data_IF_337699106273
#
_entry.id   IF_337699106273
#
_cell.length_a   1.000
_cell.length_b   1.000
_cell.length_c   1.000
_cell.angle_alpha   90.00
_cell.angle_beta   90.00
_cell.angle_gamma   90.00
#
_symmetry.space_group_name_H-M   'P 1'
#
loop_
_entity.id
_entity.type
_entity.pdbx_description
1 polymer ?
#
# COMPACT_ATOMS: atom_id res chain seq x y z
N UNK A 1 8.83 0.12 17.97
CA UNK A 1 7.63 0.72 17.29
C UNK A 1 6.12 -0.34 17.70
N UNK A 2 5.28 0.40 17.89
CA UNK A 2 4.10 0.21 17.82
C UNK A 2 3.01 -0.01 16.43
N UNK A 3 2.35 -1.25 16.05
CA UNK A 3 1.54 -0.79 14.81
C UNK A 3 0.34 -1.74 15.16
N UNK A 4 -0.74 -0.96 14.71
CA UNK A 4 -2.27 -1.33 15.01
C UNK A 4 -2.75 -0.91 13.78
N UNK A 5 -4.15 -1.70 13.67
CA UNK A 5 -5.01 -1.57 12.38
C UNK A 5 -5.64 -0.35 13.01
N UNK A 6 -6.24 0.39 11.58
CA UNK A 6 -6.44 1.87 12.22
C UNK A 6 -8.26 1.47 12.00
N UNK A 7 -8.47 0.42 12.33
CA UNK A 7 -10.04 0.17 12.34
C UNK A 7 -10.42 -0.37 14.16
N UNK A 8 -9.41 -0.47 14.75
CA UNK A 8 -9.38 -0.91 15.98
C UNK A 8 -9.33 0.28 17.20
N UNK A 9 -10.04 1.38 16.61
CA UNK A 9 -10.40 2.19 17.87
C UNK A 9 -10.08 3.60 16.89
N UNK A 10 -10.46 4.94 17.38
CA UNK A 10 -10.08 6.16 17.10
C UNK A 10 -8.93 6.13 16.69
N UNK A 11 -8.55 7.06 15.36
CA UNK A 11 -7.31 7.46 14.81
C UNK A 11 -6.83 8.20 15.68
N UNK A 12 -7.41 9.13 16.16
CA UNK A 12 -6.26 10.23 16.94
C UNK A 12 -6.08 9.50 18.52
N UNK A 13 -6.77 9.00 19.16
CA UNK A 13 -6.35 7.98 20.22
C UNK A 13 -5.43 7.49 19.84
N UNK A 14 -4.99 6.49 18.51
CA UNK A 14 -4.07 5.51 18.19
C UNK A 14 -2.87 6.54 18.66
N UNK A 15 -3.04 7.75 17.49
CA UNK A 15 -1.37 8.29 17.46
C UNK A 15 -1.08 9.49 18.15
N UNK A 16 -2.10 9.75 19.15
CA UNK A 16 -1.50 11.43 20.07
C UNK A 16 -1.61 10.64 21.17
N UNK A 17 -2.45 9.42 21.66
CA UNK A 17 -1.99 8.59 23.27
C UNK A 17 -1.29 7.58 23.22
N UNK A 18 -1.92 6.76 22.25
CA UNK A 18 -0.63 5.69 22.07
C UNK A 18 0.56 5.29 21.37
N UNK A 19 1.10 6.47 20.72
CA UNK A 19 1.90 6.78 20.50
C UNK A 19 2.56 5.95 19.29
N UNK A 20 1.51 5.16 18.58
CA UNK A 20 1.52 4.40 17.25
C UNK A 20 2.93 4.74 16.04
N UNK A 21 3.51 3.99 15.86
CA UNK A 21 4.47 4.41 14.76
C UNK A 21 3.79 4.33 13.61
N UNK A 22 3.41 2.49 13.50
CA UNK A 22 2.69 2.30 12.28
C UNK A 22 1.47 1.93 12.28
N UNK A 23 0.65 2.13 11.12
CA UNK A 23 -0.76 1.95 11.07
C UNK A 23 -0.67 0.93 9.71
N UNK A 24 -2.39 -0.20 9.67
CA UNK A 24 -2.66 -0.61 8.59
C UNK A 24 -3.69 -0.65 8.04
N UNK A 25 -4.21 -1.01 7.30
CA UNK A 25 -5.97 -1.34 6.59
C UNK A 25 -6.79 0.18 6.95
N UNK A 26 -5.85 1.50 6.29
CA UNK A 26 -6.46 2.63 6.23
C UNK A 26 -7.39 2.43 4.91
N UNK A 27 -7.99 3.64 4.90
CA UNK A 27 -9.30 4.02 4.60
C UNK A 27 -8.47 5.20 3.25
N UNK A 28 -9.01 6.02 2.71
CA UNK A 28 -8.80 6.61 1.61
C UNK A 28 -9.21 8.04 2.55
N UNK A 29 -10.16 7.98 3.28
CA UNK A 29 -10.52 9.13 4.43
C UNK A 29 -9.12 9.11 5.69
N UNK A 30 -9.15 7.86 6.21
CA UNK A 30 -8.29 7.84 7.21
C UNK A 30 -6.87 8.69 6.68
N UNK A 31 -6.45 8.24 5.54
CA UNK A 31 -4.62 8.74 5.23
C UNK A 31 -4.47 9.83 5.49
N UNK A 32 -4.75 10.78 4.97
CA UNK A 32 -4.78 12.42 4.74
C UNK A 32 -5.36 12.76 6.60
N UNK A 33 -6.61 12.12 7.15
CA UNK A 33 -6.21 12.42 8.67
C UNK A 33 -5.07 12.09 9.63
N UNK A 34 -5.01 10.77 9.14
CA UNK A 34 -3.60 10.35 9.94
C UNK A 34 -2.40 11.26 10.11
N UNK A 35 -2.10 11.88 8.39
CA UNK A 35 -1.30 12.66 8.18
C UNK A 35 -1.18 14.18 8.97
N UNK A 36 -2.77 14.68 8.62
CA UNK A 36 -3.07 15.78 10.02
C UNK A 36 -2.65 15.82 11.16
N UNK A 37 -3.04 14.87 11.74
CA UNK A 37 -3.14 14.32 13.13
C UNK A 37 -1.66 14.16 13.39
N UNK A 38 -0.67 13.57 13.01
CA UNK A 38 0.74 14.09 13.25
C UNK A 38 1.43 14.92 13.04
N UNK A 39 0.89 15.32 12.44
CA UNK A 39 1.64 17.09 12.04
C UNK A 39 1.60 18.35 13.20
N UNK A 40 -0.40 17.71 13.53
CA UNK A 40 -0.58 18.93 14.29
C UNK A 40 -1.07 18.75 15.80
N UNK A 41 -0.85 17.25 16.33
CA UNK A 41 -1.47 16.77 17.39
C UNK A 41 -0.56 16.16 18.15
N UNK A 42 0.19 16.13 17.31
CA UNK A 42 1.67 15.24 17.90
C UNK A 42 3.43 15.81 18.26
N UNK A 43 3.89 15.71 19.57
CA UNK A 43 4.97 16.66 19.66
C UNK A 43 6.11 16.77 18.90
N UNK A 44 6.27 14.98 18.20
CA UNK A 44 7.42 15.13 17.62
C UNK A 44 7.20 15.54 16.34
N UNK A 45 5.77 15.36 15.42
CA UNK A 45 6.02 15.15 14.39
C UNK A 45 6.32 14.00 13.26
N UNK A 46 6.78 12.47 13.92
CA UNK A 46 7.26 11.97 13.23
C UNK A 46 6.34 11.49 12.57
N UNK A 47 6.60 11.34 11.01
CA UNK A 47 5.87 10.09 10.22
C UNK A 47 5.26 9.08 10.47
N UNK A 48 4.23 8.41 10.47
CA UNK A 48 3.80 7.12 10.83
C UNK A 48 4.45 5.99 8.90
N UNK A 49 4.90 4.71 9.51
CA UNK A 49 4.88 3.70 8.92
C UNK A 49 3.36 3.62 8.14
N UNK A 50 3.01 3.53 7.39
CA UNK A 50 1.47 2.67 6.78
C UNK A 50 2.12 1.67 5.98
N UNK A 51 1.08 0.25 6.44
CA UNK A 51 1.10 -0.54 5.51
C UNK A 51 -0.07 -0.98 5.49
N UNK A 52 0.23 -2.28 4.01
CA UNK A 52 -1.18 -2.69 3.74
C UNK A 52 -1.08 -4.05 3.29
N UNK A 53 -1.93 -5.49 3.34
CA UNK A 53 -1.85 -6.26 3.20
C UNK A 53 -2.53 -6.21 1.23
N UNK A 54 -1.19 -6.06 0.60
CA UNK A 54 -1.58 -6.35 -1.29
C UNK A 54 -1.04 -7.44 -2.15
N UNK A 55 -1.76 -8.47 -1.54
CA UNK A 55 -1.10 -9.65 -1.95
C UNK A 55 -1.16 -10.17 -3.53
N UNK A 56 -2.77 -9.55 -4.00
CA UNK A 56 -2.65 -9.85 -5.55
C UNK A 56 -3.91 -8.53 -5.74
N UNK A 57 -3.20 -7.47 -5.78
CA UNK A 57 -3.57 -6.13 -6.00
C UNK A 57 -4.39 -5.40 -4.84
N UNK A 58 -4.04 -4.15 -4.76
CA UNK A 58 -4.82 -3.44 -3.14
C UNK A 58 -6.39 -3.56 -3.39
N UNK A 59 -6.64 -4.71 -2.80
CA UNK A 59 -7.79 -5.04 -2.54
C UNK A 59 -8.77 -4.57 -1.73
N UNK A 60 -8.01 -3.46 -0.65
CA UNK A 60 -8.74 -3.15 0.51
C UNK A 60 -8.96 -1.57 0.16
N UNK A 61 -8.36 -1.20 -1.54
CA UNK A 61 -8.38 0.39 -1.60
C UNK A 61 -9.73 0.23 -2.63
N UNK A 62 -11.02 0.89 -2.44
CA UNK A 62 -11.71 0.85 -3.92
C UNK A 62 -11.41 1.78 -5.14
N UNK A 63 -11.49 0.97 -5.91
CA UNK A 63 -11.31 1.08 -7.40
C UNK A 63 -9.85 0.72 -7.91
N UNK A 64 -9.21 0.20 -7.48
CA UNK A 64 -7.66 -0.43 -7.40
C UNK A 64 -7.97 -1.79 -8.41
N UNK A 65 -7.24 -2.09 -9.34
CA UNK A 65 -7.19 -3.56 -10.02
C UNK A 65 -6.77 -4.45 -8.90
N UNK A 66 -7.65 -6.09 -8.71
CA UNK A 66 -7.84 -6.88 -8.55
C UNK A 66 -6.89 -7.93 -9.47
N UNK A 67 -6.02 -8.97 -8.74
CA UNK A 67 -5.65 -10.07 -9.85
C UNK A 67 -6.39 -11.45 -8.92
N UNK A 68 -5.82 -12.42 -9.48
CA UNK A 68 -6.27 -13.61 -9.14
C UNK A 68 -5.43 -13.96 -7.62
N UNK A 69 -5.89 -14.58 -6.46
CA UNK A 69 -4.86 -15.01 -5.55
C UNK A 69 -3.45 -15.46 -5.93
N UNK A 70 -2.52 -15.39 -4.79
CA UNK A 70 -1.34 -15.83 -5.61
C UNK A 70 -1.19 -17.62 -6.08
N UNK A 71 -1.80 -17.85 -5.25
CA UNK A 71 -2.13 -19.25 -5.66
C UNK A 71 -2.79 -20.11 -7.32
N UNK A 72 -3.55 -18.91 -7.63
CA UNK A 72 -4.18 -18.74 -8.74
C UNK A 72 -3.10 -17.99 -9.93
N UNK A 73 -2.35 -16.96 -9.81
CA UNK A 73 -1.39 -16.51 -10.14
C UNK A 73 -0.34 -17.90 -9.87
N UNK A 74 -0.21 -18.21 -9.55
CA UNK A 74 0.99 -19.77 -9.50
C UNK A 74 0.65 -20.17 -10.50
N UNK A 75 -0.44 -20.61 -10.46
CA UNK A 75 -0.98 -21.94 -11.90
C UNK A 75 -0.80 -21.69 -13.17
N UNK A 76 -0.54 -20.45 -13.55
CA UNK A 76 0.03 -19.67 -14.67
C UNK A 76 1.95 -19.93 -15.11
N UNK A 77 2.56 -20.46 -14.06
CA UNK A 77 3.82 -20.70 -14.25
C UNK A 77 4.73 -19.45 -14.70
N UNK A 78 4.29 -18.21 -14.91
CA UNK A 78 4.77 -17.76 -15.78
C UNK A 78 5.12 -16.39 -14.55
N UNK A 79 5.95 -16.34 -14.67
CA UNK A 79 7.18 -14.98 -13.58
C UNK A 79 7.25 -14.07 -13.94
N UNK A 80 7.02 -13.76 -15.52
CA UNK A 80 6.30 -12.52 -16.03
C UNK A 80 5.36 -11.88 -15.58
N UNK A 81 4.27 -12.53 -15.78
CA UNK A 81 2.93 -11.77 -15.68
C UNK A 81 2.77 -12.10 -14.11
N UNK A 82 3.46 -12.68 -13.44
CA UNK A 82 3.33 -12.19 -11.99
C UNK A 82 3.93 -11.15 -11.33
N UNK A 83 5.43 -10.62 -12.01
CA UNK A 83 5.68 -9.54 -12.23
C UNK A 83 4.99 -8.40 -12.85
N UNK A 84 4.35 -8.32 -13.50
CA UNK A 84 3.67 -7.52 -14.12
C UNK A 84 2.28 -6.95 -13.14
N UNK A 85 1.49 -7.99 -12.85
CA UNK A 85 0.63 -7.99 -11.34
C UNK A 85 1.30 -6.84 -10.51
N UNK A 86 2.14 -7.44 -10.14
CA UNK A 86 3.38 -6.67 -8.56
C UNK A 86 3.61 -5.61 -9.08
N UNK A 87 4.15 -5.48 -10.23
CA UNK A 87 4.02 -3.90 -10.76
C UNK A 87 2.91 -2.66 -10.99
N UNK A 88 1.64 -3.18 -11.31
CA UNK A 88 0.64 -2.90 -11.51
C UNK A 88 -0.04 -2.39 -10.08
N UNK A 89 0.35 -3.45 -8.54
CA UNK A 89 -0.03 -3.28 -7.55
C UNK A 89 0.62 -2.13 -7.16
N UNK A 90 2.10 -2.13 -7.34
CA UNK A 90 3.20 -0.98 -6.91
C UNK A 90 2.70 0.51 -7.19
N UNK A 91 2.52 0.35 -8.35
CA UNK A 91 2.28 1.61 -9.21
C UNK A 91 0.56 2.23 -8.51
N UNK A 92 -0.44 1.38 -8.09
CA UNK A 92 -1.61 2.14 -7.56
C UNK A 92 -1.26 2.31 -6.28
N UNK A 93 -0.68 1.34 -5.54
CA UNK A 93 -0.42 1.48 -3.85
C UNK A 93 -0.01 3.26 -3.84
N UNK A 94 1.53 3.25 -4.27
CA UNK A 94 2.29 4.35 -4.13
C UNK A 94 1.30 5.58 -4.66
N UNK A 95 0.66 5.68 -5.13
CA UNK A 95 -0.25 6.89 -5.54
C UNK A 95 -1.41 7.29 -4.03
N UNK A 96 -1.52 5.94 -3.25
CA UNK A 96 -2.28 6.36 -2.08
C UNK A 96 -1.96 6.74 -0.57
N UNK A 97 -0.63 6.69 -0.58
CA UNK A 97 0.22 6.98 0.43
C UNK A 97 0.53 6.05 1.21
N UNK A 98 0.15 4.90 0.89
CA UNK A 98 1.15 3.92 1.77
C UNK A 98 2.19 3.45 1.19
N UNK A 99 2.91 2.85 1.46
CA UNK A 99 4.54 2.45 1.27
C UNK A 99 5.49 1.47 1.96
N UNK A 100 4.82 0.75 2.90
CA UNK A 100 4.38 -0.74 2.70
C UNK A 100 3.66 -1.70 2.87
N UNK A 101 4.37 -3.55 2.12
CA UNK A 101 3.35 -3.71 2.13
C UNK A 101 3.97 -5.02 2.38
N UNK A 102 3.07 -6.31 3.29
CA UNK A 102 3.15 -7.25 3.51
C UNK A 102 3.46 -8.37 3.02
N UNK A 103 2.94 -7.90 1.59
CA UNK A 103 3.87 -8.87 0.08
C UNK A 103 5.01 -9.07 -0.17
N UNK A 104 5.17 -10.57 -0.74
CA UNK A 104 4.40 -11.38 -1.20
C UNK A 104 4.08 -12.74 0.25
N UNK A 105 3.69 -13.43 0.58
CA UNK A 105 3.38 -14.38 1.25
C UNK A 105 4.11 -15.47 0.70
N UNK A 106 5.16 -15.79 1.63
CA UNK A 106 5.91 -16.49 1.33
C UNK A 106 6.10 -18.29 1.82
N UNK A 107 5.29 -18.52 2.90
CA UNK A 107 4.10 -19.89 3.30
C UNK A 107 4.34 -20.91 2.33
N UNK A 108 4.83 -22.21 2.48
CA UNK A 108 4.67 -23.37 2.07
C UNK A 108 3.09 -24.10 2.45
N UNK A 109 2.28 -24.25 1.24
CA UNK A 109 1.19 -24.83 1.40
C UNK A 109 1.14 -26.04 1.72
N UNK A 110 1.43 -26.97 2.43
CA UNK A 110 1.28 -28.37 2.61
C UNK A 110 0.37 -29.33 3.21
N UNK A 111 -0.79 -28.10 4.18
CA UNK A 111 -2.03 -28.78 4.75
C UNK A 111 -2.92 -27.94 4.16
N UNK A 112 -3.71 -28.66 3.42
CA UNK A 112 -4.71 -27.97 2.69
C UNK A 112 -6.13 -27.46 3.99
N UNK A 113 -5.86 -27.78 5.08
CA UNK A 113 -6.83 -27.60 5.94
C UNK A 113 -6.70 -26.18 6.76
N UNK A 114 -5.29 -25.47 6.04
CA UNK A 114 -4.73 -24.16 6.94
C UNK A 114 -5.56 -23.22 5.87
N UNK A 115 -6.39 -22.22 6.31
CA UNK A 115 -7.37 -20.98 5.82
C UNK A 115 -6.71 -20.16 4.87
N UNK A 116 -5.28 -20.19 4.44
CA UNK A 116 -4.42 -18.86 4.26
C UNK A 116 -3.66 -19.67 2.79
N UNK A 117 -3.98 -21.00 2.77
CA UNK A 117 -3.36 -21.78 1.44
C UNK A 117 -3.62 -20.68 0.29
N UNK A 118 -4.58 -20.41 -0.02
CA UNK A 118 -4.82 -19.44 -0.95
C UNK A 118 -3.81 -18.40 -1.28
N UNK A 119 -3.84 -17.46 -0.24
CA UNK A 119 -2.56 -16.46 0.18
C UNK A 119 -1.09 -16.80 -0.74
N UNK A 120 -0.97 -18.45 -0.76
CA UNK A 120 0.54 -18.41 -0.47
C UNK A 120 0.85 -19.21 -2.78
N UNK A 121 1.54 -19.05 -3.19
CA UNK A 121 2.33 -19.72 -4.30
C UNK A 121 2.19 -21.00 -4.26
N UNK A 122 1.42 -21.89 -3.46
CA UNK A 122 1.65 -23.22 -3.51
C UNK A 122 2.37 -24.07 -2.78
N UNK A 123 3.16 -24.89 -2.84
CA UNK A 123 3.59 -26.07 -1.99
C UNK A 123 5.02 -26.33 -1.85
N UNK A 124 5.18 -26.31 -3.33
CA UNK A 124 7.17 -26.13 -4.11
C UNK A 124 7.56 -24.75 -3.71
N UNK A 125 9.20 -24.96 -2.93
CA UNK A 125 9.57 -24.16 -2.47
C UNK A 125 10.25 -23.62 -3.90
N UNK A 126 10.87 -24.24 -4.54
CA UNK A 126 11.06 -23.49 -5.91
C UNK A 126 10.24 -22.79 -6.79
N UNK A 127 9.30 -22.80 -6.99
CA UNK A 127 8.28 -22.19 -7.83
C UNK A 127 7.70 -20.56 -6.66
N UNK A 128 7.50 -21.21 -5.41
CA UNK A 128 7.53 -20.18 -4.60
C UNK A 128 8.64 -19.01 -4.66
N UNK A 129 9.60 -19.92 -4.65
CA UNK A 129 10.96 -18.50 -5.15
C UNK A 129 11.01 -17.79 -6.03
N UNK A 130 10.68 -18.37 -6.90
CA UNK A 130 10.85 -17.60 -8.15
C UNK A 130 9.85 -16.71 -8.64
N UNK A 131 8.73 -17.73 -8.32
CA UNK A 131 7.23 -16.15 -7.93
C UNK A 131 7.78 -14.72 -7.45
N UNK A 132 8.01 -15.46 -5.98
CA UNK A 132 8.23 -14.09 -5.34
C UNK A 132 9.48 -13.23 -5.03
N UNK A 133 10.41 -14.06 -6.28
CA UNK A 133 10.96 -13.18 -6.71
C UNK A 133 10.92 -11.73 -7.29
N UNK A 134 9.80 -12.62 -8.53
CA UNK A 134 9.42 -11.88 -9.48
C UNK A 134 8.48 -10.71 -8.67
N UNK A 135 7.75 -11.13 -7.64
CA UNK A 135 6.89 -9.57 -7.12
C UNK A 135 7.84 -8.48 -6.21
N UNK A 136 8.54 -9.19 -5.63
CA UNK A 136 9.47 -8.63 -5.36
C UNK A 136 10.55 -7.34 -5.95
N UNK A 137 10.76 -7.45 -6.95
CA UNK A 137 11.93 -7.14 -8.30
C UNK A 137 10.84 -6.23 -8.70
N UNK A 138 9.48 -6.19 -9.27
CA UNK A 138 8.57 -5.57 -9.14
C UNK A 138 8.16 -4.34 -8.45
N UNK A 139 7.79 -4.79 -7.21
CA UNK A 139 7.15 -3.60 -5.87
C UNK A 139 8.61 -2.81 -5.71
N UNK A 140 9.54 -3.72 -5.48
CA UNK A 140 10.94 -3.04 -5.11
C UNK A 140 11.26 -2.56 -6.23
N UNK A 141 10.55 -1.70 -7.34
CA UNK A 141 11.38 -0.55 -8.41
C UNK A 141 12.28 -0.09 -7.63
N UNK A 142 13.70 -0.48 -8.37
CA UNK A 142 14.75 0.51 -8.70
C UNK A 142 14.27 1.56 -9.19
N UNK A 143 13.97 2.44 -8.20
CA UNK A 143 14.21 4.33 -8.08
C UNK A 143 15.38 3.72 -8.42
N UNK A 144 16.36 4.02 -9.47
CA UNK A 144 17.70 4.76 -9.39
C UNK A 144 17.69 6.10 -8.12
N UNK A 145 17.72 5.91 -6.90
CA UNK A 145 18.41 6.54 -5.59
C UNK A 145 19.87 6.62 -5.93
N UNK A 146 19.67 7.42 -7.58
CA UNK A 146 20.64 8.42 -7.37
C UNK A 146 21.03 9.29 -6.14
N UNK A 147 21.20 8.77 -5.17
CA UNK A 147 21.88 9.82 -4.51
C UNK A 147 22.67 10.64 -4.77
N UNK A 148 22.00 11.76 -5.61
CA UNK A 148 22.70 13.04 -5.91
C UNK A 148 23.16 13.23 -4.64
N UNK A 149 24.43 13.46 -4.02
CA UNK A 149 24.65 14.20 -2.97
C UNK A 149 24.46 15.43 -2.88
N UNK A 150 23.07 16.00 -2.97
CA UNK A 150 22.35 17.24 -3.18
C UNK A 150 21.16 17.01 -2.46
N UNK A 151 20.25 16.53 -1.59
CA UNK A 151 19.34 15.92 -0.81
C UNK A 151 18.26 17.15 -1.09
N UNK A 152 17.78 17.06 -2.36
CA UNK A 152 16.58 17.68 -3.03
C UNK A 152 16.15 16.73 -4.17
N UNK A 153 15.13 15.57 -3.67
CA UNK A 153 14.49 14.96 -5.64
C UNK A 153 13.10 15.74 -5.26
N UNK A 154 13.37 17.01 -6.34
CA UNK A 154 11.85 18.13 -7.09
C UNK A 154 10.58 16.70 -7.05
N UNK A 155 10.83 15.80 -7.42
CA UNK A 155 10.24 14.70 -7.67
C UNK A 155 8.84 14.48 -6.72
N UNK A 156 9.55 13.61 -5.46
CA UNK A 156 9.05 13.38 -4.00
C UNK A 156 8.29 14.42 -3.68
N UNK A 157 8.83 15.67 -3.67
CA UNK A 157 8.06 16.89 -3.25
C UNK A 157 6.93 17.06 -3.97
N UNK A 158 6.90 17.22 -5.17
CA UNK A 158 6.20 17.09 -6.49
C UNK A 158 4.52 16.45 -6.16
N UNK A 159 4.80 15.03 -5.41
CA UNK A 159 4.06 13.87 -5.57
C UNK A 159 3.21 14.39 -4.18
N UNK A 160 3.90 14.50 -2.95
CA UNK A 160 3.15 14.73 -1.80
C UNK A 160 2.74 16.17 -2.20
N UNK A 161 3.42 17.51 -2.29
CA UNK A 161 2.60 18.47 -2.86
C UNK A 161 1.26 18.36 -3.33
N UNK A 162 1.39 17.75 -4.45
CA UNK A 162 -0.06 17.30 -5.10
C UNK A 162 -0.69 16.52 -4.63
N UNK A 163 -0.56 15.41 -3.85
CA UNK A 163 -1.90 14.54 -2.91
C UNK A 163 -2.26 15.58 -1.85
N UNK A 164 -1.48 16.89 -1.09
CA UNK A 164 -1.93 17.73 0.08
C UNK A 164 -2.54 18.75 -0.50
N UNK A 165 -2.14 19.16 -1.87
CA UNK A 165 -2.74 20.22 -2.18
C UNK A 165 -4.39 20.23 -3.04
N UNK A 166 -4.50 18.96 -3.23
CA UNK A 166 -5.91 18.46 -3.28
C UNK A 166 -7.27 18.32 -2.92
N UNK A 167 -6.04 17.82 -1.38
CA UNK A 167 -7.27 17.62 -0.46
C UNK A 167 -7.80 18.44 0.09
N UNK A 168 -7.48 19.85 -0.09
CA UNK A 168 -7.65 21.00 0.62
C UNK A 168 -8.68 22.12 0.31
N UNK A 169 -8.78 21.52 -1.20
CA UNK A 169 -10.09 22.39 -2.21
C UNK A 169 -11.07 21.53 -2.21
N UNK A 170 -12.23 22.00 -1.57
CA UNK A 170 -13.72 21.55 -1.89
C UNK A 170 -14.23 21.62 -2.91
N UNK A 171 -14.47 20.74 -4.48
CA UNK A 171 -14.58 20.77 -5.35
C UNK A 171 -15.69 22.08 -5.31
N UNK A 172 -15.91 22.79 -6.16
CA UNK A 172 -17.10 23.49 -6.80
C UNK A 172 -17.91 22.63 -6.86
N UNK A 173 -19.18 22.41 -7.20
CA UNK A 173 -20.37 21.78 -7.86
C UNK A 173 -20.64 22.79 -8.85
N UNK A 174 -20.34 23.08 -9.50
CA UNK A 174 -20.70 23.59 -11.10
C UNK A 174 -22.66 23.50 -10.68
N UNK A 175 -23.47 24.06 -10.28
CA UNK A 175 -24.57 24.10 -10.58
C UNK A 175 -24.93 24.74 -12.10
N UNK A 176 -25.03 23.92 -12.88
CA UNK A 176 -25.30 23.97 -14.57
C UNK A 176 -27.08 24.95 -14.25
N UNK A 177 -27.47 25.32 -15.06
CA UNK A 177 -29.20 25.78 -14.86
C UNK A 177 -29.89 24.55 -15.43
N UNK A 178 -30.85 24.53 -14.65
CA UNK A 178 -31.67 23.26 -14.53
C UNK A 178 -32.79 23.55 -15.61
N UNK A 179 -33.07 22.68 -16.70
CA UNK A 179 -33.50 23.42 -18.24
C UNK A 179 -35.37 23.17 -18.00
N UNK A 180 -35.89 24.13 -18.20
CA UNK A 180 -37.14 24.15 -18.28
C UNK A 180 -38.16 22.86 -18.23
#
# INVERSE_FOLDING_TARGET
MMQLDARSGDLDDLIVNKHVGSILHTSPADLPRAVETVNTKTRLGIPLIIGDDCIHGYSFWPGSTIFPSQLGMATSFDTAKVQAAGRATAEEVSTTGVHWTFSPVLCIARDTRWGRVDETFGEDPYLIGEMASSIVKAIRRRQSWRTTRQGRDPGLRQTFRRLFRNAGRPRRVRSGPVPP
#
